data_IF_482601560903
#
_entry.id   IF_482601560903
#
_cell.length_a   1.000
_cell.length_b   1.000
_cell.length_c   1.000
_cell.angle_alpha   90.00
_cell.angle_beta   90.00
_cell.angle_gamma   90.00
#
_symmetry.space_group_name_H-M   'P 1'
#
loop_
_entity.id
_entity.type
_entity.pdbx_description
1 polymer ?
#
# COMPACT_ATOMS: atom_id res chain seq x y z
N UNK A 1 -10.26 15.88 0.26
CA UNK A 1 -10.51 16.56 1.67
C UNK A 1 -11.19 17.04 2.29
N UNK A 2 -11.46 16.52 3.59
CA UNK A 2 -12.35 16.90 4.42
C UNK A 2 -12.78 17.74 5.72
N UNK A 3 -13.45 18.34 6.10
CA UNK A 3 -13.53 19.47 7.30
C UNK A 3 -13.85 18.44 8.60
N UNK A 4 -12.83 18.58 9.71
CA UNK A 4 -12.12 18.43 10.57
C UNK A 4 -13.89 18.31 11.95
N UNK A 5 -14.34 19.40 11.71
CA UNK A 5 -15.50 19.97 12.72
C UNK A 5 -16.78 19.09 11.82
N UNK A 6 -16.85 18.51 10.61
CA UNK A 6 -18.38 18.02 10.27
C UNK A 6 -17.84 17.21 8.85
N UNK A 7 -17.25 16.69 8.74
CA UNK A 7 -16.84 15.42 7.84
C UNK A 7 -16.95 15.75 6.59
N UNK A 8 -17.38 16.78 5.83
CA UNK A 8 -17.92 17.14 4.85
C UNK A 8 -16.78 17.73 3.81
N UNK A 9 -16.63 17.25 2.47
CA UNK A 9 -15.93 17.80 2.19
C UNK A 9 -15.39 19.16 1.57
N UNK A 10 -14.38 19.42 1.86
CA UNK A 10 -13.69 21.03 1.05
C UNK A 10 -13.91 20.81 -0.57
N UNK A 11 -14.75 21.63 -0.98
CA UNK A 11 -15.10 21.92 -2.35
C UNK A 11 -13.90 23.61 -2.79
N UNK A 12 -14.36 23.54 -3.91
CA UNK A 12 -13.42 24.35 -4.52
C UNK A 12 -14.46 25.92 -4.67
N UNK A 13 -13.73 26.90 -4.01
CA UNK A 13 -15.10 27.87 -4.41
C UNK A 13 -14.84 29.15 -5.22
N UNK A 14 -13.47 29.41 -5.09
CA UNK A 14 -12.71 30.27 -6.61
C UNK A 14 -11.61 29.28 -7.38
N UNK A 15 -11.18 30.10 -7.81
CA UNK A 15 -10.24 29.82 -8.67
C UNK A 15 -8.96 28.84 -8.33
N UNK A 16 -8.41 29.10 -6.81
CA UNK A 16 -7.31 28.10 -6.77
C UNK A 16 -7.74 27.76 -4.98
N UNK A 17 -8.55 28.41 -4.47
CA UNK A 17 -9.10 27.94 -3.13
C UNK A 17 -10.56 27.09 -2.91
N UNK A 18 -9.99 26.81 -1.68
CA UNK A 18 -11.19 25.46 -1.23
C UNK A 18 -11.61 25.67 -0.42
N UNK A 19 -13.02 25.63 0.46
CA UNK A 19 -13.63 25.74 1.42
C UNK A 19 -14.60 24.93 1.75
N UNK A 20 -15.14 24.55 3.34
CA UNK A 20 -15.81 23.41 4.08
C UNK A 20 -17.14 23.55 2.96
N UNK A 21 -17.72 22.60 2.26
CA UNK A 21 -18.74 22.63 1.52
C UNK A 21 -19.78 22.66 1.85
N UNK A 22 -19.95 22.49 3.06
CA UNK A 22 -21.35 21.91 4.52
C UNK A 22 -21.36 23.52 5.14
N UNK A 23 -20.61 24.10 5.04
CA UNK A 23 -20.58 25.82 5.79
C UNK A 23 -20.75 26.52 4.37
N UNK A 24 -20.50 26.22 3.49
CA UNK A 24 -21.13 27.47 2.07
C UNK A 24 -22.59 26.65 1.54
N UNK A 25 -22.81 25.55 1.65
CA UNK A 25 -24.58 25.26 1.38
C UNK A 25 -25.46 25.82 2.79
N UNK A 26 -24.91 26.41 3.52
CA UNK A 26 -25.64 27.27 4.56
C UNK A 26 -26.28 25.64 5.76
N UNK A 27 -25.66 24.45 5.77
CA UNK A 27 -25.22 23.58 7.29
C UNK A 27 -24.84 23.71 8.04
N UNK A 28 -25.06 23.49 8.64
CA UNK A 28 -24.58 23.09 10.39
C UNK A 28 -22.37 22.99 10.33
N UNK A 29 -22.25 23.68 9.68
CA UNK A 29 -20.81 23.62 9.73
C UNK A 29 -20.32 25.17 10.18
N UNK A 30 -19.43 25.61 11.24
CA UNK A 30 -18.85 26.67 11.62
C UNK A 30 -17.67 27.04 10.88
N UNK A 31 -16.94 26.52 10.67
CA UNK A 31 -15.59 26.26 9.96
C UNK A 31 -15.53 27.02 8.65
N UNK A 32 -15.63 28.46 8.50
CA UNK A 32 -15.82 29.12 7.70
C UNK A 32 -14.31 29.71 6.85
N UNK A 33 -13.43 28.98 7.31
CA UNK A 33 -11.83 28.98 6.72
C UNK A 33 -11.60 28.20 5.37
N UNK A 34 -11.13 29.28 4.97
CA UNK A 34 -10.40 28.86 3.72
C UNK A 34 -9.38 28.41 3.09
N UNK A 35 -8.78 27.97 2.20
CA UNK A 35 -6.96 27.66 1.91
C UNK A 35 -6.70 27.64 0.26
N UNK A 36 -5.95 27.87 0.09
CA UNK A 36 -5.29 27.97 -1.43
C UNK A 36 -4.46 26.46 -2.13
N UNK A 37 -5.48 26.12 -2.65
CA UNK A 37 -4.68 24.36 -3.11
C UNK A 37 -3.62 23.95 -3.34
N UNK A 38 -2.87 25.41 -3.89
CA UNK A 38 -1.58 24.85 -4.87
C UNK A 38 -0.46 24.97 -3.10
N UNK A 39 -1.33 25.95 -2.43
CA UNK A 39 -0.10 26.25 -1.22
C UNK A 39 -0.31 25.39 0.07
N UNK A 40 -1.36 24.75 -0.30
CA UNK A 40 -1.89 23.46 0.81
C UNK A 40 -1.27 22.16 0.23
N UNK A 41 -1.08 22.21 -1.13
CA UNK A 41 -0.43 20.63 -1.05
C UNK A 41 1.11 20.69 -1.23
N UNK A 42 1.48 22.38 -1.70
CA UNK A 42 3.29 22.05 -1.25
C UNK A 42 3.40 21.69 0.38
N UNK A 43 2.69 22.24 1.41
CA UNK A 43 2.30 22.01 2.67
C UNK A 43 2.42 20.52 2.84
N UNK A 44 1.54 19.88 2.42
CA UNK A 44 1.46 18.93 2.57
C UNK A 44 2.38 17.92 2.39
N UNK A 45 2.97 18.25 0.92
CA UNK A 45 4.03 17.56 0.79
C UNK A 45 5.26 17.65 1.52
N UNK A 46 5.14 19.00 1.80
CA UNK A 46 6.58 18.78 2.49
C UNK A 46 6.80 18.80 4.05
N UNK A 47 5.59 18.33 4.55
CA UNK A 47 5.53 17.54 5.89
C UNK A 47 5.71 16.13 5.97
N UNK A 48 4.92 15.69 4.60
CA UNK A 48 5.12 14.43 4.29
C UNK A 48 6.35 13.94 4.08
N UNK A 49 7.31 14.39 3.56
CA UNK A 49 8.48 14.49 3.47
C UNK A 49 9.51 14.39 4.62
N UNK A 50 8.93 15.73 5.69
CA UNK A 50 9.56 15.65 6.52
C UNK A 50 9.56 14.98 7.50
N UNK A 51 8.11 13.90 7.74
CA UNK A 51 8.02 12.95 8.77
C UNK A 51 8.48 11.74 7.89
N UNK A 52 8.53 11.28 6.73
CA UNK A 52 9.04 10.20 6.21
C UNK A 52 10.50 9.98 6.49
N UNK A 53 10.94 10.93 6.92
CA UNK A 53 12.72 10.95 7.11
C UNK A 53 13.07 10.91 8.14
N UNK A 54 11.95 10.56 9.05
CA UNK A 54 12.37 10.56 11.00
C UNK A 54 12.76 9.67 10.68
N UNK A 55 14.01 9.51 11.95
CA UNK A 55 14.84 7.98 12.40
C UNK A 55 12.81 7.04 12.75
N UNK A 56 12.16 7.61 13.96
CA UNK A 56 11.29 6.70 14.11
C UNK A 56 10.78 6.22 13.20
N UNK A 57 10.14 6.92 11.68
CA UNK A 57 9.16 6.79 10.59
C UNK A 57 9.82 5.14 9.98
N UNK A 58 11.48 5.69 9.77
CA UNK A 58 12.35 4.67 9.28
C UNK A 58 12.54 3.18 9.97
N UNK A 59 12.03 3.30 11.53
CA UNK A 59 12.71 2.19 12.19
C UNK A 59 11.16 1.92 12.21
N UNK A 60 10.26 1.97 12.56
CA UNK A 60 8.80 1.45 12.47
C UNK A 60 8.64 0.81 11.23
N UNK A 61 9.50 1.64 9.83
CA UNK A 61 8.89 0.80 8.73
C UNK A 61 10.01 -0.44 8.46
N UNK A 62 11.11 0.02 8.86
CA UNK A 62 11.78 -1.72 8.64
C UNK A 62 11.32 -2.83 9.84
N UNK A 63 10.65 -2.44 10.31
CA UNK A 63 9.83 -2.89 11.31
C UNK A 63 8.37 -3.71 10.85
N UNK A 64 7.66 -3.32 10.56
CA UNK A 64 6.58 -3.90 9.67
C UNK A 64 6.25 -4.27 8.51
N UNK A 65 7.70 -3.78 7.79
CA UNK A 65 8.64 -4.56 6.25
C UNK A 65 9.03 -6.23 7.00
N UNK A 66 9.79 -5.81 8.04
CA UNK A 66 10.13 -7.27 8.17
C UNK A 66 9.15 -8.18 9.01
N UNK A 67 8.49 -7.99 9.65
CA UNK A 67 7.11 -8.70 9.99
C UNK A 67 6.25 -9.01 8.60
N UNK A 68 5.75 -8.44 8.10
CA UNK A 68 5.03 -8.48 6.42
C UNK A 68 5.86 -9.70 5.46
N UNK A 69 7.11 -9.29 5.54
CA UNK A 69 7.98 -10.57 4.99
C UNK A 69 8.18 -11.92 5.56
N UNK A 70 8.32 -11.68 7.17
CA UNK A 70 8.18 -13.08 8.06
C UNK A 70 6.96 -13.81 7.49
N UNK A 71 5.68 -13.09 7.90
CA UNK A 71 4.51 -13.67 7.55
C UNK A 71 4.24 -14.43 6.30
N UNK A 72 5.36 -13.66 4.89
CA UNK A 72 4.70 -14.35 3.72
C UNK A 72 5.62 -15.62 3.25
N UNK A 73 7.34 -15.22 4.27
CA UNK A 73 7.78 -16.80 4.16
C UNK A 73 7.41 -17.96 5.01
N UNK A 74 6.48 -17.49 6.00
CA UNK A 74 5.57 -18.55 6.75
C UNK A 74 4.51 -19.25 5.72
N UNK A 75 3.69 -18.56 5.43
CA UNK A 75 2.99 -18.58 4.70
C UNK A 75 3.13 -19.34 3.46
N UNK A 76 4.42 -19.02 3.05
CA UNK A 76 5.07 -19.94 1.71
C UNK A 76 5.79 -21.51 2.32
N UNK A 77 5.58 -21.39 3.44
CA UNK A 77 6.73 -22.67 3.96
C UNK A 77 5.23 -23.48 4.43
N UNK A 78 3.64 -23.02 5.06
CA UNK A 78 2.81 -23.82 4.93
C UNK A 78 2.68 -24.27 3.59
N UNK A 79 2.24 -23.62 2.59
CA UNK A 79 1.97 -24.24 1.26
C UNK A 79 3.06 -25.04 1.01
N UNK A 80 4.19 -24.78 0.73
CA UNK A 80 4.61 -25.51 0.45
C UNK A 80 4.74 -27.47 1.46
N UNK A 81 4.99 -26.90 2.65
CA UNK A 81 4.51 -28.49 3.14
C UNK A 81 3.43 -28.90 3.39
N UNK A 82 2.39 -28.41 2.89
CA UNK A 82 0.95 -29.27 2.51
C UNK A 82 1.37 -29.56 0.97
N UNK A 83 2.11 -28.90 -0.40
CA UNK A 83 2.20 -29.51 -1.28
C UNK A 83 2.88 -30.93 -1.48
N UNK A 84 3.88 -31.14 -0.54
CA UNK A 84 4.99 -31.92 -0.36
C UNK A 84 4.19 -33.00 0.58
N UNK A 85 2.81 -33.13 1.35
CA UNK A 85 2.13 -33.66 1.97
C UNK A 85 1.69 -34.21 0.88
N UNK A 86 0.81 -33.56 -0.03
CA UNK A 86 -0.36 -34.05 -1.30
C UNK A 86 0.69 -34.84 -2.26
N UNK A 87 1.55 -34.47 -2.47
CA UNK A 87 2.84 -35.15 -3.40
C UNK A 87 3.01 -36.68 -2.91
N UNK A 88 3.09 -36.97 -2.00
CA UNK A 88 3.42 -38.17 -1.29
C UNK A 88 1.61 -38.66 -1.04
N UNK A 89 1.07 -38.62 -0.81
CA UNK A 89 -0.30 -39.10 -0.55
C UNK A 89 -0.90 -39.35 -2.11
N UNK A 90 -0.65 -38.79 -3.45
CA UNK A 90 -0.73 -39.12 -4.58
C UNK A 90 0.03 -40.35 -5.25
N UNK A 91 1.25 -40.03 -4.51
CA UNK A 91 2.41 -41.18 -5.25
C UNK A 91 2.02 -42.20 -4.69
N UNK A 92 1.83 -42.63 -2.98
CA UNK A 92 1.18 -43.71 -2.98
C UNK A 92 0.23 -44.39 -3.20
N UNK A 93 -0.89 -43.16 -3.55
CA UNK A 93 -1.98 -43.58 -4.17
C UNK A 93 -1.56 -44.39 -5.45
N UNK A 94 -0.80 -44.00 -6.27
CA UNK A 94 -0.55 -44.35 -8.16
C UNK A 94 0.08 -45.95 -7.34
N UNK A 95 1.14 -46.02 -6.21
CA UNK A 95 1.74 -47.04 -6.38
C UNK A 95 1.19 -47.70 -5.74
N UNK A 96 0.01 -47.90 -4.95
CA UNK A 96 -0.89 -49.09 -4.74
C UNK A 96 -1.92 -49.01 -5.87
N UNK A 97 -2.52 -48.22 -7.14
CA UNK A 97 -3.10 -48.65 -7.93
C UNK A 97 -1.99 -49.90 -9.02
N UNK A 98 -0.74 -49.08 -9.09
CA UNK A 98 0.04 -50.07 -9.98
C UNK A 98 0.60 -51.74 -9.48
N UNK A 99 0.77 -51.71 -7.78
CA UNK A 99 0.63 -52.82 -7.63
C UNK A 99 -0.54 -53.86 -7.61
N UNK A 100 -1.86 -53.26 -7.66
CA UNK A 100 -2.98 -53.92 -7.84
C UNK A 100 -2.90 -54.27 -9.68
N UNK A 101 -2.74 -53.41 -10.13
CA UNK A 101 -2.50 -53.63 -11.74
C UNK A 101 -1.55 -54.89 -11.77
N UNK A 102 -0.06 -55.14 -11.15
CA UNK A 102 0.90 -55.80 -11.34
C UNK A 102 0.39 -57.27 -10.73
N UNK A 103 -0.78 -56.97 -9.72
CA UNK A 103 -1.59 -58.22 -8.71
C UNK A 103 -2.62 -58.67 -9.71
N UNK A 104 -2.71 -58.49 -11.17
CA UNK A 104 -3.72 -59.12 -11.96
C UNK A 104 -5.22 -58.44 -11.65
N UNK A 105 -5.24 -57.42 -10.93
CA UNK A 105 -6.57 -56.60 -11.11
C UNK A 105 -6.62 -55.45 -11.99
N UNK A 106 -6.66 -55.39 -13.14
CA UNK A 106 -6.39 -54.80 -14.55
C UNK A 106 -8.11 -54.20 -14.71
N UNK A 107 -8.27 -52.76 -14.24
CA UNK A 107 -9.82 -52.49 -15.23
C UNK A 107 -9.20 -51.39 -15.80
N UNK A 108 -9.97 -50.58 -17.01
CA UNK A 108 -10.01 -49.60 -17.73
C UNK A 108 -9.92 -48.46 -17.10
N UNK A 109 -11.30 -48.36 -15.51
CA UNK A 109 -10.80 -47.18 -14.49
C UNK A 109 -9.64 -47.23 -13.68
N UNK A 110 -8.99 -48.06 -13.27
CA UNK A 110 -7.48 -48.25 -12.54
C UNK A 110 -6.18 -47.49 -13.55
N UNK A 111 -6.40 -47.87 -14.82
CA UNK A 111 -5.69 -47.26 -16.20
C UNK A 111 -5.60 -45.76 -16.10
N UNK A 112 -7.14 -45.62 -16.30
CA UNK A 112 -7.79 -43.73 -16.37
C UNK A 112 -7.10 -42.73 -14.50
N UNK A 113 -6.84 -43.55 -13.87
CA UNK A 113 -6.90 -43.19 -12.36
C UNK A 113 -5.28 -42.74 -12.16
N UNK A 114 -4.46 -43.94 -12.94
CA UNK A 114 -3.24 -43.49 -12.94
C UNK A 114 -2.87 -42.23 -13.80
N UNK A 115 -3.45 -42.09 -14.80
CA UNK A 115 -3.43 -41.10 -15.61
C UNK A 115 -3.08 -40.03 -14.86
N UNK A 116 -4.25 -39.46 -14.86
CA UNK A 116 -4.86 -38.48 -14.19
C UNK A 116 -4.04 -38.40 -12.78
N UNK A 117 -3.63 -39.50 -12.25
CA UNK A 117 -3.18 -38.79 -10.78
C UNK A 117 -1.64 -38.25 -10.75
N UNK A 118 -0.89 -39.19 -12.12
CA UNK A 118 0.10 -38.90 -12.29
C UNK A 118 0.22 -37.14 -12.88
N UNK A 119 -0.89 -36.84 -13.82
CA UNK A 119 -1.22 -35.06 -14.50
C UNK A 119 -0.75 -34.61 -13.60
N UNK A 120 -1.62 -34.99 -12.09
CA UNK A 120 -1.69 -33.86 -11.13
C UNK A 120 -0.74 -33.86 -10.61
N UNK A 121 -0.03 -35.26 -9.85
CA UNK A 121 1.15 -34.79 -9.66
C UNK A 121 2.68 -34.15 -10.42
N UNK A 122 2.67 -34.16 -11.24
CA UNK A 122 3.55 -32.84 -12.08
C UNK A 122 3.05 -31.68 -12.00
N UNK A 123 2.01 -31.72 -12.32
CA UNK A 123 1.42 -30.15 -11.82
C UNK A 123 1.55 -29.46 -10.49
N UNK A 124 1.20 -30.55 -9.01
CA UNK A 124 2.04 -29.77 -8.13
C UNK A 124 3.19 -30.06 -7.95
N UNK A 125 4.01 -30.92 -8.00
CA UNK A 125 5.77 -31.03 -8.03
C UNK A 125 6.21 -29.46 -9.32
N UNK A 126 5.79 -29.28 -10.07
CA UNK A 126 6.24 -27.94 -10.99
C UNK A 126 6.04 -26.84 -10.22
N UNK A 127 4.40 -26.77 -9.83
CA UNK A 127 4.26 -25.33 -8.51
C UNK A 127 4.80 -25.37 -7.33
N UNK A 128 5.34 -26.82 -6.92
CA UNK A 128 6.44 -26.90 -5.74
C UNK A 128 7.59 -26.62 -5.68
N UNK A 129 8.07 -26.82 -6.77
CA UNK A 129 9.51 -26.32 -7.12
C UNK A 129 9.57 -25.11 -7.86
N UNK A 130 8.50 -24.58 -8.31
CA UNK A 130 8.62 -22.80 -8.96
C UNK A 130 8.61 -21.98 -7.29
N UNK A 131 7.54 -22.72 -6.59
CA UNK A 131 7.92 -21.74 -5.28
C UNK A 131 8.68 -22.33 -4.37
N UNK A 132 9.98 -22.74 -4.52
CA UNK A 132 11.31 -23.17 -4.15
C UNK A 132 12.34 -21.90 -4.62
N UNK A 133 12.26 -22.38 -6.12
CA UNK A 133 13.52 -21.45 -6.37
C UNK A 133 12.92 -19.86 -6.56
N UNK A 134 11.86 -19.84 -6.16
CA UNK A 134 11.73 -17.96 -6.05
C UNK A 134 12.41 -17.37 -4.94
N UNK A 135 13.69 -16.51 -5.14
CA UNK A 135 14.51 -16.19 -4.37
C UNK A 135 13.87 -15.48 -3.00
N UNK A 136 14.65 -16.28 -2.01
CA UNK A 136 14.29 -15.21 -0.72
C UNK A 136 15.56 -13.80 -0.74
N UNK A 137 14.87 -13.27 -1.61
CA UNK A 137 15.38 -11.40 -1.14
C UNK A 137 15.51 -11.39 -0.07
N UNK A 138 16.91 -11.72 0.54
CA UNK A 138 17.37 -11.55 1.97
C UNK A 138 16.88 -10.21 1.90
N UNK A 139 16.72 -9.81 3.29
CA UNK A 139 16.49 -7.85 3.21
C UNK A 139 18.11 -7.34 3.00
N UNK A 140 17.73 -6.95 2.21
CA UNK A 140 19.10 -5.67 1.86
C UNK A 140 19.39 -5.40 3.61
N UNK A 141 20.47 -5.59 4.27
CA UNK A 141 21.01 -5.05 5.26
C UNK A 141 20.44 -3.60 5.80
N UNK A 142 20.32 -2.98 4.71
CA UNK A 142 20.26 -1.20 4.45
C UNK A 142 19.37 -0.85 3.99
N UNK A 143 17.71 -1.69 4.41
CA UNK A 143 16.43 -1.45 4.11
C UNK A 143 16.10 0.35 4.32
N UNK A 144 16.88 0.64 5.23
CA UNK A 144 16.84 1.70 5.75
C UNK A 144 17.46 3.33 5.25
N UNK A 145 18.34 2.66 4.39
CA UNK A 145 19.10 3.54 3.61
C UNK A 145 18.73 3.94 2.18
N UNK A 146 18.37 2.25 1.79
CA UNK A 146 17.49 2.76 0.36
C UNK A 146 15.99 3.30 0.21
N UNK A 147 15.09 3.43 1.47
CA UNK A 147 14.34 3.79 2.24
C UNK A 147 14.60 5.27 1.53
N UNK A 148 15.78 5.78 2.76
CA UNK A 148 15.74 7.41 2.24
C UNK A 148 16.69 7.91 1.41
N UNK A 149 17.42 6.89 0.19
CA UNK A 149 17.58 7.24 -1.48
C UNK A 149 16.62 7.21 -2.15
N UNK A 150 15.44 6.83 -1.90
CA UNK A 150 14.34 6.58 -2.35
C UNK A 150 13.37 7.88 -2.53
N UNK A 151 13.55 8.39 -0.99
CA UNK A 151 12.44 9.54 -0.84
C UNK A 151 13.05 10.71 -0.95
N UNK A 152 15.04 10.76 -1.00
CA UNK A 152 15.33 11.33 -1.84
C UNK A 152 15.52 11.58 -3.40
N UNK A 153 15.30 10.65 -3.69
CA UNK A 153 15.00 10.81 -5.51
C UNK A 153 13.83 11.41 -5.49
N UNK A 154 12.57 11.05 -5.08
CA UNK A 154 11.18 11.54 -4.96
C UNK A 154 11.41 13.53 -4.96
N UNK A 155 11.95 13.32 -3.36
CA UNK A 155 12.53 14.84 -3.34
C UNK A 155 12.76 15.51 -4.84
N UNK A 156 13.87 14.98 -5.60
CA UNK A 156 14.28 15.55 -6.58
C UNK A 156 13.44 15.85 -7.67
N UNK A 157 12.80 14.56 -7.60
CA UNK A 157 12.25 14.79 -9.01
C UNK A 157 10.48 15.70 -9.27
N UNK A 158 10.17 15.63 -7.59
CA UNK A 158 9.27 16.71 -7.21
C UNK A 158 9.69 18.68 -7.90
N UNK A 159 10.86 18.48 -7.41
CA UNK A 159 11.85 20.07 -7.46
C UNK A 159 12.02 19.84 -9.04
N UNK A 160 11.82 19.05 -9.70
CA UNK A 160 12.50 18.87 -11.40
C UNK A 160 10.88 19.37 -12.34
N UNK A 161 11.05 20.70 -12.65
CA UNK A 161 9.86 21.01 -13.45
C UNK A 161 8.96 20.12 -14.36
N UNK A 162 10.10 19.27 -14.80
CA UNK A 162 9.81 18.28 -16.28
C UNK A 162 9.45 17.11 -15.57
N UNK A 163 9.35 16.49 -14.17
CA UNK A 163 9.33 15.07 -13.79
C UNK A 163 8.41 15.67 -12.60
N UNK A 164 7.49 17.14 -12.36
CA UNK A 164 6.76 17.87 -10.95
C UNK A 164 5.82 17.04 -10.90
N UNK A 165 4.90 16.97 -12.44
CA UNK A 165 3.37 16.39 -12.35
C UNK A 165 3.62 14.99 -12.33
N UNK A 166 4.34 14.24 -12.62
CA UNK A 166 4.44 12.63 -12.67
C UNK A 166 4.66 12.06 -11.07
N UNK A 167 6.25 12.89 -10.47
CA UNK A 167 6.24 12.87 -9.03
C UNK A 167 4.67 12.96 -8.10
N UNK A 168 3.89 14.22 -8.79
CA UNK A 168 3.09 14.62 -7.49
C UNK A 168 1.74 13.32 -7.10
N UNK A 169 1.73 13.15 -9.06
CA UNK A 169 0.68 11.81 -8.45
C UNK A 169 1.17 10.55 -7.96
N UNK A 170 2.27 10.37 -7.91
CA UNK A 170 2.65 9.11 -7.88
C UNK A 170 2.23 9.67 -5.72
N UNK A 171 2.75 10.67 -5.35
CA UNK A 171 2.67 10.92 -3.78
C UNK A 171 1.02 11.13 -3.32
N UNK A 172 0.75 11.22 -4.60
CA UNK A 172 -0.76 11.45 -3.79
C UNK A 172 -1.48 9.93 -3.52
N UNK A 173 -1.04 9.06 -4.51
CA UNK A 173 -1.51 7.47 -4.03
C UNK A 173 -1.01 7.05 -2.91
N UNK A 174 -0.07 8.18 -2.40
CA UNK A 174 -0.16 7.62 -0.89
C UNK A 174 -1.02 8.03 0.49
N UNK A 175 -1.70 9.17 -0.05
CA UNK A 175 -2.75 9.70 0.22
C UNK A 175 -3.98 9.64 0.40
N UNK A 176 -4.38 8.71 1.46
CA UNK A 176 -5.65 8.07 1.55
C UNK A 176 -6.91 9.87 1.55
N UNK A 177 -6.91 10.77 2.82
CA UNK A 177 -7.01 11.81 2.98
C UNK A 177 -6.63 12.37 3.70
N UNK A 178 -7.06 13.58 3.61
CA UNK A 178 -6.66 15.37 4.33
C UNK A 178 -7.67 15.50 4.78
N UNK A 179 -7.49 15.30 6.23
CA UNK A 179 -8.27 16.28 7.30
C UNK A 179 -7.94 17.80 7.47
N UNK A 180 -8.61 18.49 7.97
CA UNK A 180 -8.71 20.39 7.39
C UNK A 180 -9.05 20.34 8.82
N UNK A 181 -8.70 20.77 10.02
CA UNK A 181 -9.10 21.35 11.30
C UNK A 181 -8.98 22.76 11.33
N UNK A 182 -10.09 23.88 11.78
CA UNK A 182 -9.90 25.12 12.10
C UNK A 182 -8.47 25.03 13.37
N UNK A 183 -7.36 25.77 13.21
CA UNK A 183 -6.66 25.98 14.77
C UNK A 183 -7.46 27.57 15.67
N UNK A 184 -6.79 27.49 16.64
CA UNK A 184 -7.01 28.61 17.29
C UNK A 184 -6.13 30.39 17.23
N UNK A 185 -5.20 29.93 16.31
CA UNK A 185 -4.23 31.16 15.90
C UNK A 185 -5.49 31.89 15.04
N UNK A 186 -5.65 33.23 14.75
CA UNK A 186 -6.59 34.14 13.85
C UNK A 186 -5.91 33.82 12.43
N UNK A 187 -6.93 32.51 11.80
CA UNK A 187 -7.11 32.34 10.11
C UNK A 187 -6.01 30.76 10.12
N UNK A 188 -5.58 30.24 11.01
CA UNK A 188 -4.65 28.79 10.98
C UNK A 188 -5.95 27.83 10.78
N UNK A 189 -5.34 26.95 9.80
CA UNK A 189 -5.46 25.55 9.26
C UNK A 189 -4.66 24.67 9.74
N UNK A 190 -5.31 23.49 10.31
CA UNK A 190 -4.17 22.50 10.22
C UNK A 190 -4.53 21.29 9.36
N UNK A 191 -3.65 20.41 8.84
CA UNK A 191 -3.97 19.91 8.10
C UNK A 191 -3.39 18.29 8.22
N UNK A 192 -4.02 17.75 8.45
CA UNK A 192 -3.97 15.94 9.09
C UNK A 192 -4.01 15.21 7.84
N UNK A 193 -2.92 14.67 7.90
CA UNK A 193 -2.47 13.66 6.65
C UNK A 193 -3.29 11.95 7.05
N UNK A 194 -3.61 11.68 6.28
CA UNK A 194 -4.12 10.33 6.40
C UNK A 194 -3.62 9.56 5.75
N UNK A 195 -2.45 8.59 5.35
CA UNK A 195 -1.97 7.57 4.92
C UNK A 195 -1.68 6.62 4.24
N UNK A 196 -1.46 6.32 3.54
CA UNK A 196 -1.33 4.08 3.58
C UNK A 196 -0.20 3.27 3.68
N UNK A 197 0.27 3.35 4.94
CA UNK A 197 1.46 2.49 5.15
C UNK A 197 1.80 1.70 3.99
N UNK A 198 0.77 0.64 3.23
CA UNK A 198 1.11 -0.52 2.59
C UNK A 198 1.91 0.28 1.19
N UNK A 199 1.26 1.59 0.78
CA UNK A 199 1.99 2.38 -0.39
C UNK A 199 3.43 2.49 -0.40
N UNK A 200 3.74 2.73 0.75
CA UNK A 200 5.79 3.03 0.91
C UNK A 200 6.21 1.62 1.39
N UNK A 201 5.46 0.17 1.37
CA UNK A 201 6.04 -0.84 1.34
C UNK A 201 6.20 -1.52 -0.21
N UNK A 202 5.44 -1.06 -1.36
CA UNK A 202 5.00 -1.11 -2.34
C UNK A 202 6.32 -0.29 -3.67
N UNK A 203 6.76 1.25 -3.05
CA UNK A 203 7.55 1.82 -3.05
C UNK A 203 8.93 1.05 -2.99
N UNK A 204 9.51 0.72 -1.87
CA UNK A 204 10.30 0.29 -1.33
C UNK A 204 10.46 -1.35 -1.82
N UNK A 205 9.48 -1.78 -2.48
CA UNK A 205 9.13 -3.69 -2.78
C UNK A 205 8.86 -3.51 -4.15
N UNK A 206 9.42 -2.75 -5.25
CA UNK A 206 9.68 -3.00 -6.44
C UNK A 206 10.16 -2.81 -7.86
N UNK A 207 11.34 -3.52 -8.23
CA UNK A 207 11.59 -2.75 -9.56
C UNK A 207 10.12 -3.10 -10.35
N UNK A 208 9.88 -2.56 -11.07
CA UNK A 208 9.21 -2.44 -12.29
C UNK A 208 7.11 -2.36 -11.85
N UNK A 209 6.72 -1.27 -12.73
CA UNK A 209 5.36 -1.36 -13.23
C UNK A 209 4.17 -1.46 -12.40
N UNK A 210 2.99 -0.50 -12.99
CA UNK A 210 1.80 -0.41 -12.37
C UNK A 210 0.71 -1.24 -13.05
N UNK A 211 0.09 -1.70 -12.10
CA UNK A 211 -0.88 -2.70 -12.03
C UNK A 211 -1.59 -2.70 -10.54
N UNK A 212 -2.43 -2.74 -10.78
CA UNK A 212 -3.40 -3.06 -9.09
C UNK A 212 -3.15 -3.41 -8.40
N UNK A 213 -4.17 -3.16 -7.30
CA UNK A 213 -4.13 -3.70 -5.46
C UNK A 213 -5.33 -3.63 -5.04
N UNK A 214 -6.06 -4.87 -4.85
CA UNK A 214 -7.23 -5.01 -4.21
C UNK A 214 -7.25 -4.54 -2.96
N UNK A 215 -8.38 -3.87 -2.83
CA UNK A 215 -8.32 -3.37 -1.07
C UNK A 215 -8.53 -4.64 -0.27
N UNK A 216 -7.72 -4.25 0.80
CA UNK A 216 -7.38 -5.01 1.72
C UNK A 216 -6.73 -3.61 2.96
N UNK A 217 -7.60 -2.76 3.89
CA UNK A 217 -7.31 -1.91 4.99
C UNK A 217 -6.68 -2.20 5.59
N UNK A 218 -4.88 -1.41 5.27
CA UNK A 218 -3.87 -1.16 5.58
C UNK A 218 -3.74 -0.57 7.13
N UNK A 219 -3.22 -0.65 7.81
CA UNK A 219 -2.59 0.31 9.19
C UNK A 219 -2.41 1.72 8.97
N UNK A 220 -3.79 2.12 9.28
CA UNK A 220 -3.97 3.93 9.09
C UNK A 220 -2.87 4.70 10.05
N UNK A 221 -1.77 5.16 9.69
CA UNK A 221 -1.57 6.16 10.36
C UNK A 221 -1.58 7.68 9.80
N UNK A 222 -1.67 8.63 10.96
CA UNK A 222 -1.81 10.22 11.44
C UNK A 222 -1.10 10.90 11.69
N UNK A 223 -0.43 11.72 10.50
CA UNK A 223 0.13 12.96 10.40
C UNK A 223 0.00 14.50 10.43
N UNK A 224 -0.03 15.44 12.05
CA UNK A 224 -0.79 16.50 11.63
C UNK A 224 0.37 17.04 11.09
N UNK A 225 0.02 18.21 10.27
CA UNK A 225 1.02 19.40 9.77
C UNK A 225 -0.04 20.72 10.57
N UNK A 226 0.82 21.62 11.22
CA UNK A 226 0.43 22.65 11.84
C UNK A 226 1.32 23.60 11.17
N UNK A 227 0.70 24.98 10.26
CA UNK A 227 1.51 25.73 9.85
C UNK A 227 0.83 27.49 9.68
N UNK A 228 1.35 28.09 10.08
CA UNK A 228 0.57 29.31 10.46
C UNK A 228 0.70 30.78 9.50
N UNK A 229 -0.26 30.90 9.02
CA UNK A 229 -0.95 32.44 7.66
C UNK A 229 -0.99 31.79 6.31
N UNK A 230 -1.34 32.50 5.40
CA UNK A 230 -2.79 33.12 5.69
C UNK A 230 -3.37 33.07 4.30
N UNK A 231 -4.96 33.63 4.70
CA UNK A 231 -6.22 33.51 4.45
C UNK A 231 -6.65 34.98 4.12
N UNK A 232 -7.08 35.45 2.81
CA UNK A 232 -7.57 36.69 2.28
C UNK A 232 -9.23 36.76 3.06
N UNK A 233 -9.70 37.48 3.22
CA UNK A 233 -11.04 37.60 3.74
C UNK A 233 -12.13 37.54 2.39
N UNK A 234 -13.38 37.40 2.70
CA UNK A 234 -14.79 37.59 2.12
C UNK A 234 -15.28 38.61 2.72
N UNK A 235 -15.33 39.52 1.42
CA UNK A 235 -16.06 40.69 1.29
C UNK A 235 -17.63 40.20 0.90
N UNK A 236 -18.29 40.31 1.56
CA UNK A 236 -19.79 40.00 0.90
C UNK A 236 -20.16 40.99 0.87
N UNK A 237 -21.70 40.93 -0.37
CA UNK A 237 -22.14 41.93 -0.67
C UNK A 237 -23.69 40.63 -0.18
#
# INVERSE_FOLDING_TARGET
>A
MECGCCGSQYTVCDRVYIACGAQRSGKSCDNGRRANLDHLEEQVLAGLRHHLTQPDAIDAFDKEYRAAKKMMREARGRTLKNSDKKIRELQSKIDRIVDAIANGTDTPAMRKAVVEHESMLAELRDQADAAREEPDVELHSNLAELYRARLDGIQVALNDPSCRHDATQLIRHLIDRIILRPTDEERGLEAEVVGLMAGLADIAGKESYFGSTNNARAPERTVSLASPTGVEPVSSP
#
